data_IF_044230465528
#
_entry.id   IF_044230465528
#
_cell.length_a   1.000
_cell.length_b   1.000
_cell.length_c   1.000
_cell.angle_alpha   90.00
_cell.angle_beta   90.00
_cell.angle_gamma   90.00
#
_symmetry.space_group_name_H-M   'P 1'
#
loop_
_entity.id
_entity.type
_entity.pdbx_description
1 polymer ?
#
# COMPACT_ATOMS: atom_id res chain seq x y z
N UNK A 1 -8.42 14.09 18.96
CA UNK A 1 -9.53 14.53 17.95
C UNK A 1 -9.81 15.80 17.63
N UNK A 2 -8.83 16.57 17.89
CA UNK A 2 -8.68 18.43 17.33
C UNK A 2 -8.79 18.14 16.07
N UNK A 3 -7.68 17.91 15.43
CA UNK A 3 -6.93 17.73 14.11
C UNK A 3 -7.84 16.89 13.33
N UNK A 4 -8.12 16.10 13.78
CA UNK A 4 -9.32 15.60 12.15
C UNK A 4 -10.84 16.13 12.51
N UNK A 5 -10.62 16.73 13.23
CA UNK A 5 -12.02 17.82 13.03
C UNK A 5 -11.75 18.89 12.42
N UNK A 6 -10.15 19.40 12.10
CA UNK A 6 -9.96 20.86 11.37
C UNK A 6 -9.46 19.99 9.93
N UNK A 7 -8.99 19.09 10.35
CA UNK A 7 -8.85 18.50 8.28
C UNK A 7 -10.29 17.64 7.45
N UNK A 8 -11.73 18.31 8.37
CA UNK A 8 -12.80 17.15 8.10
C UNK A 8 -13.57 18.70 7.75
N UNK A 9 -13.40 19.76 8.06
CA UNK A 9 -13.11 21.47 7.89
C UNK A 9 -12.72 21.33 7.04
N UNK A 10 -11.62 21.19 6.30
CA UNK A 10 -10.84 21.89 5.22
C UNK A 10 -11.19 21.37 4.06
N UNK A 11 -11.02 19.66 4.41
CA UNK A 11 -10.89 18.78 2.93
C UNK A 11 -12.68 18.35 2.92
N UNK A 12 -13.45 18.43 3.61
CA UNK A 12 -14.50 17.71 4.04
C UNK A 12 -15.85 18.64 3.50
N UNK A 13 -16.64 18.56 4.17
CA UNK A 13 -16.72 17.16 5.02
C UNK A 13 -17.04 16.29 4.29
N UNK A 14 -16.26 15.20 5.00
CA UNK A 14 -16.40 13.36 4.38
C UNK A 14 -17.46 12.73 4.44
N UNK A 15 -17.73 12.22 3.11
CA UNK A 15 -19.33 12.11 2.81
C UNK A 15 -20.70 12.53 2.23
N UNK A 16 -19.89 14.17 1.84
CA UNK A 16 -20.44 14.96 1.32
C UNK A 16 -19.88 15.89 0.13
N UNK A 17 -20.51 15.93 -0.61
CA UNK A 17 -20.63 16.67 -2.15
C UNK A 17 -19.72 17.98 -2.01
N UNK A 18 -19.23 18.50 -0.69
CA UNK A 18 -18.28 19.37 -0.44
C UNK A 18 -16.72 19.07 -0.27
N UNK A 19 -16.51 17.87 0.01
CA UNK A 19 -15.16 17.19 -0.20
C UNK A 19 -14.64 17.10 -1.37
N UNK A 20 -13.16 17.60 -1.16
CA UNK A 20 -12.13 17.48 -1.92
C UNK A 20 -12.42 16.35 -2.89
N UNK A 21 -12.72 16.26 -3.90
CA UNK A 21 -12.89 14.99 -5.33
C UNK A 21 -11.41 13.80 -5.01
N UNK A 22 -10.21 14.75 -4.91
CA UNK A 22 -9.17 13.51 -4.48
C UNK A 22 -8.20 13.83 -3.62
N UNK A 23 -7.84 12.81 -2.88
CA UNK A 23 -6.62 12.86 -1.86
C UNK A 23 -5.71 12.09 -1.54
N UNK A 24 -4.58 12.72 -1.76
CA UNK A 24 -3.61 11.83 -1.74
C UNK A 24 -2.46 12.27 -0.84
N UNK A 25 -2.32 11.04 -0.05
CA UNK A 25 -1.56 11.08 1.61
C UNK A 25 -0.74 10.15 1.32
N UNK A 26 0.61 11.56 1.76
CA UNK A 26 2.24 10.90 1.68
C UNK A 26 2.60 9.87 2.90
N UNK A 27 2.74 8.61 2.92
CA UNK A 27 3.73 7.75 4.18
C UNK A 27 4.66 7.04 3.46
N UNK A 28 5.32 6.59 4.83
CA UNK A 28 7.08 6.05 4.64
C UNK A 28 6.65 4.61 5.33
N UNK A 29 7.47 3.91 5.20
CA UNK A 29 7.46 2.88 6.08
C UNK A 29 8.56 2.21 6.13
N UNK A 30 9.32 1.45 7.53
CA UNK A 30 10.84 0.49 7.44
C UNK A 30 10.70 -0.27 6.42
N UNK A 31 9.52 -1.00 6.14
CA UNK A 31 9.42 -2.17 5.32
C UNK A 31 9.74 -2.04 3.75
N UNK A 32 10.30 -3.22 3.19
CA UNK A 32 10.88 -2.91 1.90
C UNK A 32 9.74 -3.00 0.58
N UNK A 33 8.92 -2.19 0.76
CA UNK A 33 7.09 -2.19 -0.03
C UNK A 33 7.84 -1.88 -1.40
N UNK A 34 9.09 -0.94 -1.33
CA UNK A 34 9.33 -0.01 -3.02
C UNK A 34 8.28 1.26 -2.36
N UNK A 35 7.46 1.79 -4.26
CA UNK A 35 6.81 2.75 -4.15
C UNK A 35 5.82 1.42 -4.08
N UNK A 36 4.36 2.24 -3.75
CA UNK A 36 3.13 1.37 -3.70
C UNK A 36 2.23 2.49 -3.24
N UNK A 37 0.87 2.70 -4.29
CA UNK A 37 -0.21 3.14 -4.10
C UNK A 37 -1.38 2.15 -2.77
N UNK A 38 -1.61 2.73 -2.21
CA UNK A 38 -2.73 2.30 -1.28
C UNK A 38 -4.21 2.26 -0.96
N UNK A 39 -5.54 1.90 -1.95
CA UNK A 39 -6.64 2.42 -2.33
C UNK A 39 -7.58 1.15 -1.27
N UNK A 40 -8.78 1.86 -1.24
CA UNK A 40 -9.85 1.32 -0.14
C UNK A 40 -10.58 0.19 -1.13
N UNK A 41 -11.24 0.62 -2.20
CA UNK A 41 -11.42 -0.03 -3.32
C UNK A 41 -11.32 -0.44 -5.07
N UNK A 42 -11.68 -1.47 -5.39
CA UNK A 42 -11.16 -1.99 -6.43
C UNK A 42 -12.43 -1.56 -8.02
N UNK A 43 -13.18 -0.87 -7.33
CA UNK A 43 -13.76 0.10 -7.88
C UNK A 43 -13.88 1.42 -8.27
N UNK A 44 -13.18 1.85 -7.49
CA UNK A 44 -12.46 3.44 -7.91
C UNK A 44 -10.87 3.04 -8.69
N UNK A 45 -12.18 3.38 -10.07
CA UNK A 45 -11.40 3.38 -11.68
C UNK A 45 -10.20 4.48 -11.63
N UNK A 46 -10.67 5.67 -10.91
CA UNK A 46 -9.99 6.79 -11.17
C UNK A 46 -8.50 6.46 -10.36
N UNK A 47 -8.41 5.84 -9.36
CA UNK A 47 -7.05 5.82 -8.43
C UNK A 47 -6.44 4.54 -9.66
N UNK A 48 -7.25 3.60 -10.04
CA UNK A 48 -6.67 2.33 -10.69
C UNK A 48 -6.44 3.00 -12.23
N UNK A 49 -6.39 4.11 -12.69
CA UNK A 49 -5.76 4.47 -14.04
C UNK A 49 -4.60 5.20 -13.59
N UNK A 50 -4.50 5.93 -12.37
CA UNK A 50 -3.17 6.73 -11.84
C UNK A 50 -2.16 5.29 -11.26
N UNK A 51 -2.65 4.43 -10.57
CA UNK A 51 -1.69 3.40 -10.49
C UNK A 51 -0.99 2.91 -11.98
N UNK A 52 -1.82 2.38 -13.28
CA UNK A 52 -1.19 2.17 -14.11
C UNK A 52 -0.67 3.29 -15.26
N UNK A 53 -0.98 4.48 -14.51
CA UNK A 53 0.21 5.60 -15.26
C UNK A 53 1.28 5.11 -14.77
N UNK A 54 0.94 5.60 -13.19
CA UNK A 54 2.30 5.57 -12.69
C UNK A 54 3.40 4.00 -13.26
N UNK A 55 3.25 2.78 -13.06
CA UNK A 55 3.33 1.54 -13.30
C UNK A 55 4.19 1.74 -14.83
N UNK A 56 3.37 2.51 -16.05
CA UNK A 56 3.58 2.39 -17.48
C UNK A 56 5.22 3.52 -16.91
N UNK A 57 5.16 4.17 -16.46
CA UNK A 57 6.51 5.51 -16.50
C UNK A 57 7.22 5.52 -15.31
N UNK A 58 7.31 4.24 -13.78
CA UNK A 58 8.23 3.91 -13.18
C UNK A 58 8.91 3.21 -13.58
N UNK A 59 10.36 2.62 -13.67
CA UNK A 59 11.59 2.22 -13.78
C UNK A 59 11.32 1.03 -13.09
N UNK A 60 10.54 1.06 -11.73
CA UNK A 60 11.00 0.38 -10.45
C UNK A 60 9.89 -0.91 -10.49
N UNK A 61 10.67 -1.59 -10.48
CA UNK A 61 9.83 -3.04 -10.46
C UNK A 61 8.52 -3.36 -9.35
N UNK A 62 8.42 -2.36 -8.66
CA UNK A 62 7.54 -2.91 -7.18
C UNK A 62 6.33 -1.67 -7.18
N UNK A 63 6.06 -0.69 -8.19
CA UNK A 63 4.51 -0.19 -8.50
C UNK A 63 3.56 -1.11 -8.14
N UNK A 64 3.05 -1.84 -7.29
CA UNK A 64 2.21 -2.40 -6.98
C UNK A 64 0.92 -1.78 -5.96
N UNK A 65 -0.53 -1.63 -6.70
CA UNK A 65 -1.81 -1.07 -6.16
C UNK A 65 -1.85 -2.13 -5.01
N UNK A 66 -1.60 -1.79 -3.67
CA UNK A 66 -2.69 -2.50 -2.82
C UNK A 66 -4.10 -2.24 -2.10
N UNK A 67 -4.65 -3.28 -1.95
CA UNK A 67 -6.28 -3.00 -1.36
C UNK A 67 -6.72 -3.18 -0.20
N UNK A 68 -7.12 -2.67 0.76
CA UNK A 68 -7.47 -2.83 2.08
C UNK A 68 -9.01 -1.86 2.10
N UNK A 69 -9.57 -3.31 2.19
CA UNK A 69 -10.85 -3.25 2.17
C UNK A 69 -11.64 -2.21 3.86
N UNK A 70 -11.81 -1.00 3.17
CA UNK A 70 -12.60 -0.06 4.30
C UNK A 70 -13.13 0.86 3.69
N UNK A 71 -14.34 1.73 4.01
CA UNK A 71 -14.71 2.50 3.06
C UNK A 71 -14.50 4.04 3.31
N UNK A 72 -14.95 4.54 2.01
CA UNK A 72 -15.72 5.97 1.60
C UNK A 72 -14.69 7.22 1.70
N UNK A 73 -13.80 7.40 0.46
CA UNK A 73 -13.45 8.68 -0.09
C UNK A 73 -12.34 8.18 -1.02
N UNK A 74 -12.69 8.58 -2.32
CA UNK A 74 -11.24 8.86 -3.16
C UNK A 74 -10.02 9.27 -2.73
N UNK A 75 -9.32 8.49 -1.49
CA UNK A 75 -8.26 8.42 -0.34
C UNK A 75 -7.36 7.84 -1.32
N UNK A 76 -5.91 7.81 -1.85
CA UNK A 76 -4.86 7.09 -2.44
C UNK A 76 -3.91 7.71 -1.28
N UNK A 77 -3.35 6.83 -0.62
CA UNK A 77 -2.05 6.77 0.48
C UNK A 77 -1.00 6.20 -0.99
N UNK A 78 0.09 7.15 -1.20
CA UNK A 78 1.33 6.99 -1.38
C UNK A 78 2.50 6.75 -0.71
N UNK A 79 2.97 5.60 -0.68
CA UNK A 79 3.42 4.58 0.24
C UNK A 79 5.11 4.34 -0.29
N UNK A 80 6.21 4.44 0.16
CA UNK A 80 7.02 4.30 -0.36
C UNK A 80 8.26 3.72 1.04
N UNK A 81 8.72 2.61 0.43
CA UNK A 81 10.18 2.24 2.10
C UNK A 81 10.98 1.80 1.33
N UNK A 82 12.19 1.13 1.61
CA UNK A 82 12.72 1.08 2.86
C UNK A 82 12.95 2.47 3.79
N UNK A 83 12.30 2.97 4.63
CA UNK A 83 12.84 4.00 4.94
C UNK A 83 12.83 4.23 6.73
N UNK A 84 13.87 4.29 7.60
CA UNK A 84 13.14 4.40 8.79
C UNK A 84 13.15 5.71 9.13
N UNK A 85 12.23 5.47 10.31
CA UNK A 85 11.11 6.74 10.49
C UNK A 85 12.12 7.80 11.36
N UNK A 86 11.79 9.09 10.49
CA UNK A 86 12.22 10.82 11.58
C UNK A 86 13.62 10.36 10.47
N UNK A 87 13.67 9.63 9.43
CA UNK A 87 14.92 10.10 8.41
C UNK A 87 14.98 10.23 7.45
N UNK A 88 15.38 11.11 6.89
CA UNK A 88 15.38 11.36 5.13
C UNK A 88 16.10 10.97 4.17
N UNK A 89 15.89 10.06 3.34
CA UNK A 89 16.35 9.56 2.10
C UNK A 89 16.76 10.03 1.07
N UNK A 90 17.94 10.88 0.41
CA UNK A 90 17.01 11.47 -0.55
C UNK A 90 16.54 10.77 -1.87
N UNK A 91 16.84 9.23 -1.88
CA UNK A 91 16.47 8.84 -3.00
C UNK A 91 15.23 8.32 -2.87
N UNK A 92 14.61 8.46 -1.44
CA UNK A 92 12.97 8.18 -1.27
C UNK A 92 12.32 9.35 -1.57
N UNK A 93 12.80 10.18 -1.09
CA UNK A 93 12.24 12.02 -1.36
C UNK A 93 12.64 12.11 -2.85
N UNK A 94 13.20 11.83 -3.57
CA UNK A 94 13.13 11.74 -5.15
C UNK A 94 12.08 11.19 -5.71
N UNK A 95 11.95 9.59 -5.27
CA UNK A 95 10.84 8.61 -5.99
C UNK A 95 9.33 9.08 -5.11
N UNK A 96 9.16 9.52 -4.73
CA UNK A 96 8.06 10.32 -3.92
C UNK A 96 7.63 11.14 -4.88
N UNK A 97 8.56 12.28 -4.65
CA UNK A 97 8.24 13.56 -5.35
C UNK A 97 7.79 13.32 -7.13
N UNK A 98 8.71 12.63 -7.66
CA UNK A 98 8.62 11.75 -8.90
C UNK A 98 6.76 11.36 -8.57
N UNK A 99 6.53 10.35 -7.85
CA UNK A 99 5.06 10.10 -7.89
C UNK A 99 4.06 11.00 -7.75
N UNK A 100 3.95 11.66 -7.46
CA UNK A 100 3.10 12.95 -7.07
C UNK A 100 3.08 13.28 -8.03
N UNK A 101 4.40 13.73 -8.97
CA UNK A 101 4.47 14.57 -10.35
C UNK A 101 3.72 13.74 -11.47
N UNK A 102 3.86 12.50 -11.64
CA UNK A 102 3.07 11.69 -12.46
C UNK A 102 1.95 11.49 -12.09
N UNK A 103 1.50 11.73 -10.76
CA UNK A 103 -0.34 11.41 -10.22
C UNK A 103 -0.66 13.22 -10.94
N UNK A 104 -0.06 13.79 -10.81
CA UNK A 104 -0.52 15.32 -11.03
C UNK A 104 -0.56 15.25 -12.54
N UNK A 105 0.25 15.20 -13.46
CA UNK A 105 0.21 14.93 -14.87
C UNK A 105 -0.75 14.59 -15.17
N UNK A 106 -1.16 12.68 -14.92
CA UNK A 106 -2.15 12.40 -14.91
C UNK A 106 -3.40 13.05 -14.54
N UNK A 107 -3.57 13.72 -13.70
CA UNK A 107 -5.00 14.43 -13.68
C UNK A 107 -5.34 15.71 -14.69
N UNK A 108 -4.14 16.32 -14.75
CA UNK A 108 -3.78 17.52 -15.73
C UNK A 108 -4.60 17.25 -16.83
N UNK A 109 -4.15 15.50 -17.34
CA UNK A 109 -4.38 14.75 -18.92
C UNK A 109 -5.99 14.58 -18.49
N UNK A 110 -6.42 14.21 -17.58
CA UNK A 110 -7.67 13.57 -17.31
C UNK A 110 -8.48 14.70 -17.83
N UNK A 111 -8.40 16.07 -16.72
CA UNK A 111 -9.14 17.09 -16.73
C UNK A 111 -8.82 18.16 -18.20
N UNK A 112 -7.78 17.75 -19.13
CA UNK A 112 -7.90 18.16 -20.51
C UNK A 112 -8.98 17.24 -21.32
N UNK A 113 -9.36 16.27 -20.67
CA UNK A 113 -10.46 15.53 -21.66
C UNK A 113 -9.85 14.39 -22.41
N UNK A 114 -8.18 14.22 -21.85
CA UNK A 114 -8.00 13.02 -22.09
C UNK A 114 -8.55 12.30 -22.25
N UNK A 115 -8.52 10.51 -23.44
CA UNK A 115 -9.53 9.55 -22.94
C UNK A 115 -8.50 8.78 -22.53
N UNK A 116 -8.05 7.95 -21.39
CA UNK A 116 -7.53 6.85 -20.67
C UNK A 116 -8.17 6.07 -21.22
N UNK A 117 -7.44 4.78 -22.11
CA UNK A 117 -7.94 3.45 -22.43
C UNK A 117 -8.07 2.05 -20.96
N UNK A 118 -9.44 2.26 -20.84
CA UNK A 118 -9.51 0.66 -20.23
C UNK A 118 -8.19 -0.26 -19.77
N UNK A 119 -8.73 -1.66 -19.38
CA UNK A 119 -8.01 -2.42 -19.76
C UNK A 119 -7.38 -3.09 -18.08
N UNK A 120 -6.24 -3.80 -18.01
CA UNK A 120 -5.99 -4.80 -16.82
C UNK A 120 -4.63 -4.33 -16.08
N UNK A 121 -5.10 -4.40 -14.73
CA UNK A 121 -4.63 -3.47 -13.96
C UNK A 121 -3.86 -4.95 -12.78
N UNK A 122 -2.34 -4.95 -12.60
CA UNK A 122 -2.24 -6.25 -11.51
C UNK A 122 -2.18 -5.43 -9.62
N UNK A 123 -3.28 -6.18 -9.01
CA UNK A 123 -3.44 -5.44 -7.84
C UNK A 123 -3.31 -6.41 -6.71
N UNK A 124 -2.54 -6.20 -5.29
CA UNK A 124 -2.44 -6.72 -4.35
C UNK A 124 -3.78 -6.93 -3.25
N UNK A 125 -4.74 -7.49 -3.11
CA UNK A 125 -6.05 -7.38 -2.05
C UNK A 125 -5.38 -8.85 -0.85
N UNK A 126 -5.76 -7.34 0.49
CA UNK A 126 -5.33 -7.83 1.57
C UNK A 126 -6.16 -9.66 1.79
N UNK A 127 -6.03 -10.49 2.37
CA UNK A 127 -5.87 -11.51 3.05
C UNK A 127 -6.31 -11.47 4.66
N UNK A 128 -5.25 -11.06 5.60
CA UNK A 128 -4.94 -11.15 6.83
C UNK A 128 -3.69 -10.74 7.12
N UNK A 129 -3.68 -10.12 8.80
CA UNK A 129 -2.15 -9.91 9.25
C UNK A 129 -1.77 -11.15 10.14
N UNK A 130 -0.70 -11.48 10.09
CA UNK A 130 -0.25 -12.17 11.33
C UNK A 130 0.60 -11.33 11.95
N UNK A 131 0.52 -12.13 13.26
CA UNK A 131 1.41 -11.24 14.41
C UNK A 131 2.56 -11.72 14.62
N UNK A 132 3.48 -11.13 15.12
CA UNK A 132 5.05 -11.79 15.85
C UNK A 132 3.82 -13.30 16.61
N UNK A 133 5.44 -14.03 16.74
CA UNK A 133 5.20 -14.97 18.19
C UNK A 133 5.15 -14.49 19.19
N UNK A 134 4.63 -14.65 20.46
CA UNK A 134 4.69 -13.78 21.74
C UNK A 134 4.17 -15.31 22.78
N UNK A 135 5.12 -14.76 23.98
CA UNK A 135 4.67 -15.31 24.71
C UNK A 135 3.60 -15.52 25.07
N UNK A 136 3.10 -16.49 25.80
CA UNK A 136 1.38 -16.52 25.98
C UNK A 136 0.70 -16.02 27.28
N UNK A 137 2.14 -15.66 28.24
CA UNK A 137 1.78 -14.83 29.74
C UNK A 137 2.51 -13.74 29.62
N UNK A 138 3.50 -13.30 29.27
CA UNK A 138 4.23 -11.62 29.26
C UNK A 138 3.68 -11.37 27.80
N UNK A 139 3.15 -12.45 27.11
CA UNK A 139 2.25 -11.33 25.68
C UNK A 139 4.22 -10.51 25.00
N UNK A 140 5.16 -10.84 25.60
CA UNK A 140 6.65 -10.13 24.86
C UNK A 140 6.76 -10.87 23.60
N UNK A 141 7.08 -10.45 22.51
CA UNK A 141 7.74 -10.65 21.47
C UNK A 141 8.68 -11.68 21.57
N UNK A 142 8.73 -13.18 20.56
CA UNK A 142 9.62 -14.45 20.99
C UNK A 142 10.59 -14.59 19.90
N UNK A 143 10.09 -14.01 18.76
CA UNK A 143 10.90 -14.09 17.53
C UNK A 143 10.77 -13.18 16.89
N UNK A 144 12.00 -12.92 16.16
CA UNK A 144 12.03 -11.91 14.76
C UNK A 144 12.13 -12.61 13.57
N UNK A 145 10.93 -11.70 12.26
CA UNK A 145 10.77 -11.99 11.05
C UNK A 145 12.15 -12.90 10.25
N UNK A 146 11.92 -14.13 9.80
CA UNK A 146 13.43 -14.77 9.03
C UNK A 146 14.24 -13.83 8.19
N UNK A 147 15.06 -13.84 8.37
CA UNK A 147 16.04 -13.59 7.41
C UNK A 147 15.66 -13.74 5.44
N UNK A 148 15.65 -15.05 5.47
CA UNK A 148 14.74 -15.26 4.38
C UNK A 148 13.60 -15.05 3.96
N UNK A 149 12.74 -13.98 4.57
CA UNK A 149 11.74 -13.32 4.53
C UNK A 149 11.58 -12.10 4.41
N UNK A 150 12.68 -11.51 5.41
CA UNK A 150 13.05 -9.72 5.29
C UNK A 150 13.00 -9.51 4.48
N UNK A 151 12.45 -8.05 4.16
CA UNK A 151 12.90 -7.46 2.81
C UNK A 151 12.09 -7.61 1.47
N UNK A 152 11.38 -8.54 1.69
CA UNK A 152 10.76 -9.65 0.89
C UNK A 152 9.08 -9.59 0.40
N UNK A 153 8.83 -7.93 0.92
CA UNK A 153 7.75 -7.45 0.51
C UNK A 153 7.60 -8.00 -0.72
N UNK A 154 6.47 -8.23 -1.42
CA UNK A 154 5.29 -8.63 -3.09
C UNK A 154 6.21 -10.21 -3.53
N UNK A 155 6.88 -10.88 -2.57
CA UNK A 155 7.64 -11.88 -3.35
C UNK A 155 6.72 -13.46 -3.13
N UNK A 156 6.37 -13.97 -3.63
CA UNK A 156 5.61 -15.36 -2.96
C UNK A 156 5.80 -16.30 -1.87
N UNK A 157 5.15 -16.05 -1.14
CA UNK A 157 6.04 -17.07 0.22
C UNK A 157 4.66 -18.32 0.31
N UNK A 158 5.24 -19.75 0.28
CA UNK A 158 4.68 -20.70 -0.36
C UNK A 158 4.20 -21.33 1.37
N UNK A 159 3.19 -22.24 1.71
CA UNK A 159 3.75 -23.31 2.96
C UNK A 159 4.85 -24.13 2.95
N UNK A 160 5.04 -23.95 4.67
CA UNK A 160 6.22 -24.55 4.31
C UNK A 160 7.23 -23.47 4.22
N UNK A 161 7.85 -22.56 4.08
CA UNK A 161 8.55 -21.18 3.63
C UNK A 161 9.09 -21.02 5.32
N UNK A 162 10.15 -20.77 5.48
CA UNK A 162 10.33 -20.11 6.98
C UNK A 162 9.84 -19.07 6.95
N UNK A 163 9.34 -19.06 8.17
CA UNK A 163 8.67 -16.65 8.56
C UNK A 163 8.80 -16.50 9.51
N UNK A 164 9.24 -17.01 10.60
CA UNK A 164 10.18 -16.36 11.30
C UNK A 164 11.16 -16.90 12.18
N UNK A 165 12.26 -16.20 13.21
CA UNK A 165 13.50 -16.89 14.00
C UNK A 165 12.97 -16.65 14.80
N UNK A 166 12.94 -17.77 16.16
CA UNK A 166 12.71 -17.69 17.00
C UNK A 166 14.30 -17.48 18.23
N UNK A 167 14.17 -16.58 19.26
CA UNK A 167 15.37 -16.43 19.64
C UNK A 167 16.02 -17.61 20.77
N UNK A 168 15.53 -18.71 20.53
CA UNK A 168 16.18 -19.78 20.77
C UNK A 168 16.93 -20.50 19.58
N UNK A 169 16.55 -20.06 18.57
CA UNK A 169 17.08 -20.55 16.83
C UNK A 169 16.24 -21.39 15.99
N UNK A 170 15.18 -21.26 16.79
CA UNK A 170 13.92 -22.41 15.86
C UNK A 170 13.47 -21.61 14.60
N UNK A 171 13.44 -22.53 13.75
CA UNK A 171 12.53 -21.28 12.60
C UNK A 171 10.93 -21.89 12.46
N UNK A 172 10.43 -21.08 12.49
CA UNK A 172 8.99 -21.29 12.68
C UNK A 172 8.39 -21.22 10.74
N UNK A 173 7.87 -21.87 10.58
CA UNK A 173 7.62 -21.77 8.86
C UNK A 173 6.02 -21.30 8.61
N UNK A 174 5.65 -20.78 7.48
CA UNK A 174 4.25 -20.17 7.04
C UNK A 174 3.34 -21.83 7.05
N UNK A 175 2.47 -21.44 8.05
CA UNK A 175 1.40 -22.55 8.05
C UNK A 175 0.08 -22.60 7.24
N UNK A 176 0.11 -21.27 6.15
CA UNK A 176 -0.99 -21.24 5.22
C UNK A 176 -1.88 -22.60 4.61
N UNK A 177 -2.27 -22.22 3.41
CA UNK A 177 -2.97 -23.08 2.83
C UNK A 177 -2.49 -23.19 0.94
N UNK A 178 -2.34 -21.62 0.85
CA UNK A 178 -2.02 -21.12 -0.20
C UNK A 178 -0.75 -20.18 -0.09
N UNK A 179 -0.01 -20.12 -1.02
CA UNK A 179 1.33 -18.90 -1.45
C UNK A 179 0.29 -18.05 -1.65
N UNK A 180 0.80 -16.91 -1.02
CA UNK A 180 0.64 -15.20 -0.58
C UNK A 180 1.89 -14.64 -0.85
N UNK A 181 1.20 -13.37 -1.06
CA UNK A 181 1.59 -12.30 -1.10
C UNK A 181 2.54 -11.35 0.11
N UNK A 182 3.15 -11.41 1.08
CA UNK A 182 3.39 -10.38 2.49
C UNK A 182 3.99 -9.23 1.67
N UNK A 183 3.54 -8.55 3.08
CA UNK A 183 3.82 -6.47 2.74
C UNK A 183 3.86 -6.26 4.11
N UNK A 184 4.37 -4.86 4.08
CA UNK A 184 4.55 -4.30 5.42
C UNK A 184 5.44 -5.13 6.37
N UNK A 185 6.41 -6.12 5.85
CA UNK A 185 6.84 -6.88 6.61
C UNK A 185 7.90 -5.79 7.38
N UNK A 186 7.92 -6.36 8.85
CA UNK A 186 8.95 -5.96 9.93
C UNK A 186 8.33 -4.59 9.91
N UNK A 187 7.42 -3.78 9.55
CA UNK A 187 7.15 -2.01 9.84
C UNK A 187 7.17 -1.84 11.08
N UNK A 188 7.82 -0.79 11.51
CA UNK A 188 8.19 -0.47 12.90
C UNK A 188 6.78 0.03 13.48
N UNK A 189 6.02 0.62 13.41
CA UNK A 189 5.04 1.25 13.68
C UNK A 189 3.75 -0.18 14.21
N UNK A 190 3.70 -0.74 13.53
CA UNK A 190 2.67 -1.88 13.71
C UNK A 190 3.17 -3.51 14.65
N UNK A 191 4.58 -3.28 15.42
CA UNK A 191 4.82 -3.81 16.78
C UNK A 191 3.56 -3.61 18.17
N UNK A 192 3.38 -2.55 17.53
CA UNK A 192 1.62 -2.04 18.80
C UNK A 192 0.58 -2.83 18.53
N UNK A 193 0.59 -2.99 17.44
CA UNK A 193 -1.31 -3.17 16.43
C UNK A 193 -0.74 -4.60 16.42
N UNK A 194 0.06 -5.69 17.13
CA UNK A 194 0.05 -6.66 16.61
C UNK A 194 0.24 -7.59 15.20
N UNK A 195 1.19 -6.73 14.71
CA UNK A 195 0.91 -7.05 13.20
C UNK A 195 2.59 -7.34 12.64
N UNK A 196 3.13 -8.26 12.17
CA UNK A 196 4.62 -8.79 11.79
C UNK A 196 4.38 -8.33 10.35
N UNK A 197 3.54 -8.87 9.94
CA UNK A 197 3.67 -8.63 8.33
C UNK A 197 2.22 -8.97 7.89
N UNK A 198 1.51 -8.32 6.24
CA UNK A 198 0.03 -8.77 5.89
C UNK A 198 0.79 -9.62 4.89
N UNK A 199 -0.68 -10.46 4.94
CA UNK A 199 -0.76 -11.43 3.55
C UNK A 199 -1.49 -10.52 2.42
N UNK A 200 -1.10 -10.13 0.89
CA UNK A 200 -1.98 -10.26 0.09
C UNK A 200 -2.13 -11.35 -1.11
N UNK A 201 -3.65 -11.35 -1.54
CA UNK A 201 -3.37 -12.02 -2.93
C UNK A 201 -3.77 -11.54 -4.33
N UNK A 202 -2.45 -11.61 -5.24
CA UNK A 202 -2.43 -11.11 -6.60
C UNK A 202 -3.42 -11.16 -7.43
N UNK A 203 -4.43 -10.71 -7.94
CA UNK A 203 -4.95 -10.15 -8.38
C UNK A 203 -5.10 -9.42 -9.98
N UNK A 204 -5.90 -9.72 -10.92
CA UNK A 204 -5.90 -8.82 -11.86
C UNK A 204 -7.37 -7.86 -11.94
N UNK A 205 -7.72 -6.88 -12.21
CA UNK A 205 -8.75 -6.40 -12.14
C UNK A 205 -8.80 -5.81 -13.79
N UNK A 206 -9.95 -5.72 -14.20
CA UNK A 206 -10.61 -4.77 -15.58
C UNK A 206 -10.76 -3.71 -15.09
N UNK A 207 -10.36 -2.31 -15.62
CA UNK A 207 -11.09 -1.02 -15.35
C UNK A 207 -10.84 -0.43 -16.90
N UNK A 208 -12.52 0.23 -16.74
CA UNK A 208 -13.17 0.79 -17.91
C UNK A 208 -11.80 2.07 -18.58
N UNK A 209 -12.78 2.27 -19.86
CA UNK A 209 -11.66 3.50 -20.43
C UNK A 209 -12.20 4.72 -19.75
N UNK A 210 -11.90 5.43 -19.07
CA UNK A 210 -12.45 7.16 -18.60
C UNK A 210 -11.87 8.30 -19.46
N UNK A 211 -13.04 9.09 -19.06
CA UNK A 211 -12.59 10.42 -19.61
C UNK A 211 -13.50 12.17 -18.98
N UNK A 212 -12.56 12.82 -18.71
CA UNK A 212 -13.38 13.64 -18.20
C UNK A 212 -14.58 14.11 -19.06
N UNK A 213 -15.44 14.57 -19.08
CA UNK A 213 -16.28 15.18 -19.20
C UNK A 213 -16.43 16.84 -19.19
N UNK A 214 -15.87 17.61 -20.46
CA UNK A 214 -15.28 18.97 -20.02
C UNK A 214 -16.61 19.72 -20.16
N UNK A 215 -16.59 20.02 -18.66
CA UNK A 215 -17.73 21.49 -18.71
C UNK A 215 -17.44 22.60 -19.72
N UNK A 216 -18.86 22.08 -20.69
CA UNK A 216 -18.82 23.43 -21.34
C UNK A 216 -19.72 24.65 -20.33
#
# INVERSE_FOLDING_TARGET
MIRSQELNALLGPKGSAQAVDLLCDLHNTTANTGLCLITYSDCDWICLHICKHLQARTNTSSAGAIFNLTQTLFLLAMEIGPQPHSVVRSVIFSAMQEGVQLMMDWICQFNSGTLFEGGWVDVYTMVKNIDYPRDSETHVITAAVHPNLQDRDFCLLHPGDPMFLSFSGETLRYKGKEALYPFFINEGAYYEKGIALSLARKRRVEIPSVRSETLR
#
